data_IF_324306733036
#
_entry.id   IF_324306733036
#
_cell.length_a   1.000
_cell.length_b   1.000
_cell.length_c   1.000
_cell.angle_alpha   90.00
_cell.angle_beta   90.00
_cell.angle_gamma   90.00
#
_symmetry.space_group_name_H-M   'P 1'
#
loop_
_entity.id
_entity.type
_entity.pdbx_description
1 polymer ?
#
# COMPACT_ATOMS: atom_id res chain seq x y z
N UNK A 1 -23.68 2.90 -54.90
CA UNK A 1 -22.69 3.90 -53.83
C UNK A 1 -23.09 3.00 -52.18
N UNK A 2 -23.98 2.99 -51.74
CA UNK A 2 -24.62 2.57 -50.40
C UNK A 2 -23.72 1.45 -49.89
N UNK A 3 -23.25 0.47 -50.82
CA UNK A 3 -22.36 -0.87 -49.98
C UNK A 3 -20.67 -0.63 -50.20
N UNK A 4 -20.37 0.62 -50.95
CA UNK A 4 -18.95 1.18 -50.86
C UNK A 4 -18.69 1.42 -49.50
N UNK A 5 -19.50 2.32 -48.84
CA UNK A 5 -19.46 3.49 -47.54
C UNK A 5 -20.21 2.41 -46.45
N UNK A 6 -20.20 1.63 -46.68
CA UNK A 6 -20.65 0.83 -45.44
C UNK A 6 -19.40 -0.08 -45.07
N UNK A 7 -18.87 -0.60 -46.21
CA UNK A 7 -17.40 -1.30 -46.39
C UNK A 7 -15.76 -0.71 -45.65
N UNK A 8 -16.14 0.37 -46.52
CA UNK A 8 -15.32 1.62 -45.83
C UNK A 8 -15.53 2.11 -44.65
N UNK A 9 -16.79 2.41 -44.08
CA UNK A 9 -17.02 2.78 -42.79
C UNK A 9 -16.43 1.56 -41.87
N UNK A 10 -16.51 0.82 -42.28
CA UNK A 10 -16.30 -0.77 -41.41
C UNK A 10 -14.60 -1.18 -41.15
N UNK A 11 -13.89 -0.75 -42.47
CA UNK A 11 -12.05 -1.02 -42.69
C UNK A 11 -11.91 0.01 -41.80
N UNK A 12 -12.52 1.44 -41.50
CA UNK A 12 -11.93 2.14 -40.70
C UNK A 12 -11.77 2.17 -39.30
N UNK A 13 -13.25 2.08 -39.09
CA UNK A 13 -13.22 0.93 -37.58
C UNK A 13 -12.61 -0.08 -37.15
N UNK A 14 -12.66 -0.98 -38.22
CA UNK A 14 -11.31 -1.76 -37.42
C UNK A 14 -10.15 -1.59 -37.80
N UNK A 15 -9.32 -0.45 -38.58
CA UNK A 15 -8.33 0.16 -38.22
C UNK A 15 -8.12 0.79 -36.67
N UNK A 16 -9.04 1.89 -36.49
CA UNK A 16 -8.84 2.59 -35.63
C UNK A 16 -8.67 1.40 -33.92
N UNK A 17 -10.00 0.07 -34.06
CA UNK A 17 -9.90 -0.74 -33.11
C UNK A 17 -8.69 -1.18 -33.34
N UNK A 18 -7.74 -1.48 -34.21
CA UNK A 18 -6.34 -2.51 -34.21
C UNK A 18 -5.39 -1.68 -33.35
N UNK A 19 -5.59 0.40 -34.14
CA UNK A 19 -4.42 0.93 -33.32
C UNK A 19 -4.67 1.77 -32.04
N UNK A 20 -6.11 1.27 -31.42
CA UNK A 20 -6.09 1.68 -29.90
C UNK A 20 -5.45 1.18 -28.80
N UNK A 21 -4.66 0.45 -29.07
CA UNK A 21 -3.70 0.18 -27.97
C UNK A 21 -2.35 0.19 -28.22
N UNK A 22 -2.17 1.37 -29.49
CA UNK A 22 -0.93 2.32 -29.48
C UNK A 22 -0.63 3.40 -28.85
N UNK A 23 -0.01 3.74 -28.51
CA UNK A 23 0.51 5.02 -27.84
C UNK A 23 0.74 5.65 -28.70
N UNK A 24 0.99 7.70 -28.51
CA UNK A 24 1.93 8.17 -29.60
C UNK A 24 2.61 8.91 -28.65
N UNK A 25 3.98 9.11 -29.71
CA UNK A 25 4.79 10.12 -29.35
C UNK A 25 4.36 11.19 -29.32
N UNK A 26 5.55 12.16 -28.17
CA UNK A 26 7.33 11.87 -27.40
C UNK A 26 6.47 11.28 -26.20
N UNK A 27 7.36 10.65 -25.53
CA UNK A 27 7.58 9.39 -24.34
C UNK A 27 8.62 10.05 -23.88
N UNK A 28 8.44 9.83 -22.16
CA UNK A 28 9.81 10.84 -21.26
C UNK A 28 10.52 9.75 -20.86
N UNK A 29 11.62 9.50 -20.78
CA UNK A 29 12.46 8.11 -20.40
C UNK A 29 13.38 8.60 -19.35
N UNK A 30 13.82 7.94 -18.89
CA UNK A 30 14.70 8.06 -17.57
C UNK A 30 15.90 6.77 -17.61
N UNK A 31 16.95 7.27 -17.31
CA UNK A 31 18.07 6.15 -17.43
C UNK A 31 18.62 6.02 -15.82
N UNK A 32 18.50 4.52 -15.80
CA UNK A 32 18.44 3.98 -14.35
C UNK A 32 19.82 3.24 -14.51
N UNK A 33 20.74 2.96 -15.15
CA UNK A 33 21.92 2.35 -15.39
C UNK A 33 23.33 3.12 -16.27
N UNK A 34 23.81 2.39 -16.23
CA UNK A 34 24.99 2.48 -17.17
C UNK A 34 24.77 2.80 -19.11
N UNK A 35 25.34 3.58 -19.84
CA UNK A 35 25.07 3.76 -20.92
C UNK A 35 24.98 2.53 -21.40
N UNK A 36 24.04 2.02 -22.58
CA UNK A 36 24.14 0.63 -23.20
C UNK A 36 23.75 -0.60 -22.57
N UNK A 37 23.53 -0.22 -21.41
CA UNK A 37 22.48 -1.21 -20.82
C UNK A 37 21.36 -1.58 -21.04
N UNK A 38 20.73 -0.56 -21.64
CA UNK A 38 18.79 -0.56 -21.78
C UNK A 38 18.49 -0.75 -20.33
N UNK A 39 19.30 -0.40 -19.27
CA UNK A 39 18.68 0.05 -18.03
C UNK A 39 17.74 1.70 -18.06
N UNK A 40 16.66 1.68 -18.61
CA UNK A 40 15.71 2.81 -18.69
C UNK A 40 13.93 2.99 -18.68
N UNK A 41 13.81 3.51 -17.93
CA UNK A 41 12.19 3.68 -17.74
C UNK A 41 11.53 4.77 -18.86
N UNK A 42 10.38 4.11 -19.17
CA UNK A 42 9.63 4.87 -20.65
C UNK A 42 8.44 4.83 -19.90
N UNK A 43 8.36 6.60 -19.95
CA UNK A 43 7.05 7.08 -19.65
C UNK A 43 5.94 8.03 -20.39
N UNK A 44 4.75 7.74 -20.54
CA UNK A 44 3.74 8.63 -21.44
C UNK A 44 3.36 9.33 -20.34
N UNK A 45 4.04 10.21 -20.67
CA UNK A 45 3.66 12.01 -20.25
C UNK A 45 1.87 12.26 -20.13
N UNK A 46 1.21 11.82 -20.65
CA UNK A 46 -0.11 12.14 -20.46
C UNK A 46 -0.89 11.03 -19.81
N UNK A 47 -0.29 9.36 -19.32
CA UNK A 47 -0.71 8.48 -18.25
C UNK A 47 -0.64 8.88 -17.27
N UNK A 48 0.74 9.43 -16.91
CA UNK A 48 1.41 10.08 -15.93
C UNK A 48 0.28 11.41 -15.56
N UNK A 49 0.06 12.50 -15.98
CA UNK A 49 -0.75 13.18 -16.40
C UNK A 49 -2.07 12.72 -15.43
N UNK A 50 -2.73 11.57 -16.05
CA UNK A 50 -4.23 11.15 -15.97
C UNK A 50 -3.93 10.64 -14.35
N UNK A 51 -2.77 9.89 -14.41
CA UNK A 51 -2.77 9.36 -12.79
C UNK A 51 -2.50 10.40 -11.67
N UNK A 52 -2.49 11.55 -12.02
CA UNK A 52 -2.29 12.78 -10.94
C UNK A 52 -3.41 13.16 -9.96
N UNK A 53 -4.36 12.93 -10.37
CA UNK A 53 -6.30 13.00 -9.85
C UNK A 53 -6.00 11.69 -8.81
N UNK A 54 -5.12 10.30 -8.75
CA UNK A 54 -5.40 9.75 -7.94
C UNK A 54 -4.33 9.95 -7.00
N UNK A 55 -3.19 10.73 -7.20
CA UNK A 55 -2.28 11.01 -6.27
C UNK A 55 -2.13 12.40 -5.90
N UNK A 56 -3.30 12.89 -5.82
CA UNK A 56 -3.24 13.96 -5.39
C UNK A 56 -3.34 14.25 -3.70
N UNK A 57 -2.83 15.04 -3.15
CA UNK A 57 -2.30 14.95 -1.64
C UNK A 57 -3.56 16.24 -1.49
N UNK A 58 -4.87 15.86 -0.21
CA UNK A 58 -5.77 16.63 -0.03
C UNK A 58 -5.44 17.27 0.79
N UNK A 59 -6.25 18.27 1.05
CA UNK A 59 -6.03 19.73 1.55
C UNK A 59 -6.15 19.36 3.06
N UNK A 60 -5.06 19.72 4.06
CA UNK A 60 -4.09 19.65 5.39
C UNK A 60 -5.32 20.72 6.32
N UNK A 61 -5.13 19.90 7.91
CA UNK A 61 -6.15 20.62 8.54
C UNK A 61 -4.67 21.73 9.38
N UNK A 62 -5.02 22.48 9.94
CA UNK A 62 -4.33 23.25 10.82
C UNK A 62 -3.78 22.83 11.55
N UNK A 63 -2.32 23.14 12.02
CA UNK A 63 -1.80 22.19 13.09
C UNK A 63 -2.17 22.75 14.38
N UNK A 64 -2.65 21.68 15.01
CA UNK A 64 -3.18 22.40 16.43
C UNK A 64 -1.85 22.41 17.71
N UNK A 65 -2.05 23.39 18.30
CA UNK A 65 -0.58 23.41 19.83
C UNK A 65 -1.02 21.98 20.74
N UNK A 66 0.33 21.87 20.83
CA UNK A 66 0.92 20.99 21.92
C UNK A 66 0.83 21.24 23.06
N UNK A 67 -0.04 22.20 23.75
CA UNK A 67 0.03 22.83 25.27
C UNK A 67 -1.17 22.47 25.36
N UNK A 68 -1.33 22.47 26.66
CA UNK A 68 -3.08 22.10 27.35
C UNK A 68 -2.91 20.97 27.92
N UNK A 69 -4.27 20.45 28.58
CA UNK A 69 -3.87 19.24 29.34
C UNK A 69 -3.86 18.29 28.18
N UNK A 70 -3.28 16.73 28.57
CA UNK A 70 -3.27 15.85 27.78
C UNK A 70 -4.68 14.78 27.90
N UNK A 71 -5.24 14.77 26.28
CA UNK A 71 -6.44 13.98 26.31
C UNK A 71 -6.65 12.55 27.41
N UNK A 72 -5.61 12.15 27.66
CA UNK A 72 -5.99 11.04 28.49
C UNK A 72 -6.33 11.37 30.11
N UNK A 73 -6.20 12.88 30.24
CA UNK A 73 -6.92 13.09 31.68
C UNK A 73 -8.40 14.07 31.62
N UNK A 74 -8.72 14.01 30.36
CA UNK A 74 -10.05 14.93 29.91
C UNK A 74 -10.77 13.95 29.18
N UNK A 75 -10.47 12.98 28.52
CA UNK A 75 -11.40 11.95 27.86
C UNK A 75 -11.00 10.19 28.86
N UNK A 76 -12.18 9.68 28.24
CA UNK A 76 -12.70 8.22 28.88
C UNK A 76 -11.82 6.88 27.69
N UNK A 77 -11.60 5.95 28.15
CA UNK A 77 -11.12 5.17 27.29
C UNK A 77 -10.29 5.13 26.08
N UNK A 78 -9.05 6.44 25.95
CA UNK A 78 -7.86 6.63 24.92
C UNK A 78 -6.80 5.48 25.08
N UNK A 79 -6.81 4.53 24.74
CA UNK A 79 -6.08 3.64 24.36
C UNK A 79 -4.29 3.90 24.10
N UNK A 80 -4.21 4.77 22.34
CA UNK A 80 -3.35 4.64 21.84
C UNK A 80 -2.89 6.56 21.72
N UNK A 81 -3.64 7.54 22.07
CA UNK A 81 -3.65 8.68 21.46
C UNK A 81 -3.67 9.50 23.14
N UNK A 82 -3.51 9.06 23.56
CA UNK A 82 -4.10 9.94 25.23
C UNK A 82 -2.63 10.32 25.98
N UNK A 83 -1.53 10.46 24.91
CA UNK A 83 0.05 11.45 24.84
C UNK A 83 -0.55 12.52 24.59
N UNK A 84 -1.31 13.02 23.33
CA UNK A 84 -1.67 14.54 22.98
C UNK A 84 -2.13 15.45 23.77
N UNK A 85 -2.38 16.61 23.18
CA UNK A 85 -3.16 17.68 24.10
C UNK A 85 -4.38 17.32 23.59
N UNK A 86 -5.39 17.97 24.19
CA UNK A 86 -7.03 18.02 23.44
C UNK A 86 -7.20 18.43 22.01
N UNK A 87 -6.38 19.53 22.05
CA UNK A 87 -6.71 20.25 20.77
C UNK A 87 -6.15 19.15 19.47
N UNK A 88 -5.00 19.04 19.84
CA UNK A 88 -4.24 17.52 18.53
C UNK A 88 -4.88 16.63 18.18
N UNK A 89 -5.37 15.67 19.45
CA UNK A 89 -6.49 14.73 19.33
C UNK A 89 -7.92 15.25 18.69
N UNK A 90 -8.12 16.29 18.77
CA UNK A 90 -9.37 17.26 17.89
C UNK A 90 -9.27 16.86 16.69
N UNK A 91 -7.89 17.94 16.54
CA UNK A 91 -7.35 17.73 14.58
C UNK A 91 -7.62 16.48 14.45
N UNK A 92 -6.82 15.69 15.06
CA UNK A 92 -6.76 13.93 14.11
C UNK A 92 -7.97 13.31 14.01
N UNK A 93 -8.99 13.56 15.12
CA UNK A 93 -10.00 13.05 14.73
C UNK A 93 -10.53 13.75 13.22
N UNK A 94 -10.32 15.14 13.29
CA UNK A 94 -11.13 15.77 12.34
C UNK A 94 -10.17 15.24 10.44
N UNK A 95 -8.73 14.93 10.93
CA UNK A 95 -7.90 14.72 9.75
C UNK A 95 -8.26 13.56 9.64
N UNK A 96 -9.01 12.18 10.28
CA UNK A 96 -8.91 10.92 9.86
C UNK A 96 -10.14 10.69 9.41
N UNK A 97 -11.48 11.93 9.69
CA UNK A 97 -12.68 11.72 8.86
C UNK A 97 -12.85 11.92 8.02
N UNK A 98 -11.62 13.14 7.22
CA UNK A 98 -11.55 13.45 5.82
C UNK A 98 -10.60 12.36 5.12
N UNK A 99 -9.58 11.88 5.33
CA UNK A 99 -8.67 10.84 5.00
C UNK A 99 -9.90 9.44 4.98
N UNK A 100 -10.98 8.83 5.61
CA UNK A 100 -10.78 7.72 5.83
C UNK A 100 -12.54 7.35 5.36
N UNK A 101 -13.35 8.37 6.23
CA UNK A 101 -14.81 8.45 5.58
C UNK A 101 -15.23 9.90 5.80
N UNK A 102 -15.32 10.51 4.86
CA UNK A 102 -15.30 11.86 4.95
C UNK A 102 -17.19 11.88 4.03
N UNK A 103 -17.57 11.18 3.66
CA UNK A 103 -19.14 11.07 3.73
C UNK A 103 -20.20 10.73 4.68
N UNK A 104 -19.08 9.44 5.59
CA UNK A 104 -20.04 8.88 6.74
C UNK A 104 -19.97 10.38 7.99
N UNK A 105 -18.91 11.45 8.05
CA UNK A 105 -18.32 11.63 9.17
C UNK A 105 -18.11 10.79 10.53
N UNK A 106 -17.82 11.81 11.79
CA UNK A 106 -17.57 11.59 12.81
C UNK A 106 -18.82 9.86 13.07
N UNK A 107 -19.68 9.77 12.50
CA UNK A 107 -20.41 8.34 13.11
C UNK A 107 -20.15 7.23 12.59
N UNK A 108 -19.09 7.40 11.61
CA UNK A 108 -18.41 6.08 11.04
C UNK A 108 -18.00 5.01 11.71
N UNK A 109 -17.24 5.76 13.00
CA UNK A 109 -16.66 4.99 14.03
C UNK A 109 -17.25 5.32 15.41
N UNK A 110 -18.16 6.42 15.46
CA UNK A 110 -18.85 6.77 16.75
C UNK A 110 -20.30 6.26 16.73
N UNK A 111 -20.92 5.60 17.36
CA UNK A 111 -22.51 5.76 17.06
C UNK A 111 -23.02 6.62 17.87
N UNK A 112 -24.05 7.43 16.71
CA UNK A 112 -24.68 8.90 17.54
C UNK A 112 -25.65 8.39 18.24
N UNK A 113 -25.86 9.06 19.74
CA UNK A 113 -26.24 8.73 20.59
C UNK A 113 -25.73 7.67 22.04
N UNK A 114 -24.85 7.25 21.59
CA UNK A 114 -23.55 7.21 22.45
C UNK A 114 -22.46 8.03 22.82
N UNK A 115 -21.85 7.58 24.22
CA UNK A 115 -20.82 8.23 24.65
C UNK A 115 -19.58 7.99 23.78
N UNK A 116 -18.52 8.81 23.30
CA UNK A 116 -17.23 8.50 22.38
C UNK A 116 -16.57 7.65 22.79
N UNK A 117 -16.51 7.61 23.80
CA UNK A 117 -15.62 6.12 24.55
C UNK A 117 -16.30 5.09 24.24
N UNK A 118 -17.75 4.58 24.04
CA UNK A 118 -18.20 3.39 23.62
C UNK A 118 -17.35 2.91 22.61
N UNK A 119 -17.07 1.67 22.53
CA UNK A 119 -16.95 0.73 21.42
C UNK A 119 -17.48 -0.45 20.47
N UNK A 120 -18.67 0.02 20.82
CA UNK A 120 -19.47 -0.62 20.02
C UNK A 120 -19.62 -0.77 18.87
N UNK A 121 -19.10 -0.27 18.06
CA UNK A 121 -18.78 -0.19 16.65
C UNK A 121 -17.35 -1.00 16.42
N UNK A 122 -17.24 -1.82 15.53
CA UNK A 122 -15.98 -2.78 15.14
C UNK A 122 -15.08 -1.43 14.15
N UNK A 123 -15.62 -0.73 13.73
CA UNK A 123 -15.09 0.35 12.91
C UNK A 123 -14.22 1.25 14.18
N UNK A 124 -14.38 1.51 15.17
CA UNK A 124 -13.60 2.37 16.16
C UNK A 124 -12.50 1.21 16.79
N UNK A 125 -12.71 -0.63 16.55
CA UNK A 125 -11.53 -1.07 17.41
C UNK A 125 -10.67 -1.04 16.09
N UNK A 126 -11.36 -1.52 14.58
CA UNK A 126 -10.43 -1.00 13.83
C UNK A 126 -9.51 0.23 13.62
N UNK A 127 -10.23 1.02 13.61
CA UNK A 127 -9.17 2.32 13.63
C UNK A 127 -8.55 2.80 14.88
N UNK A 128 -8.56 2.32 15.37
CA UNK A 128 -7.33 2.15 16.97
C UNK A 128 -6.26 0.80 16.59
N UNK A 129 -6.61 0.22 16.00
CA UNK A 129 -5.49 -0.78 15.58
C UNK A 129 -4.52 -0.06 14.48
N UNK A 130 -5.32 1.01 13.72
CA UNK A 130 -5.14 1.76 11.95
C UNK A 130 -4.16 2.51 13.04
N UNK A 131 -4.50 3.20 14.02
CA UNK A 131 -3.40 3.96 14.38
C UNK A 131 -2.50 3.82 15.10
N UNK A 132 -2.21 2.29 15.80
CA UNK A 132 -1.09 1.59 16.01
C UNK A 132 0.07 1.26 14.46
N UNK A 133 -0.68 0.91 13.53
CA UNK A 133 0.09 0.57 12.20
C UNK A 133 0.45 1.48 12.12
N UNK A 134 -0.23 2.64 11.45
CA UNK A 134 0.17 3.76 11.20
C UNK A 134 1.75 4.32 11.82
N UNK A 135 1.50 4.58 13.31
CA UNK A 135 2.67 5.09 14.08
C UNK A 135 3.74 3.32 13.95
N UNK A 136 3.56 2.52 13.97
CA UNK A 136 4.27 1.50 13.95
C UNK A 136 5.17 1.81 12.50
N UNK A 137 4.56 1.81 11.28
CA UNK A 137 5.17 2.40 10.13
C UNK A 137 6.47 3.32 10.24
N UNK A 138 5.34 4.35 10.65
CA UNK A 138 6.06 5.65 10.69
C UNK A 138 7.66 5.46 11.42
N UNK A 139 7.63 4.57 12.78
CA UNK A 139 8.82 4.86 13.47
C UNK A 139 9.57 3.34 13.16
N UNK A 140 8.86 2.58 12.84
CA UNK A 140 10.31 1.09 12.70
C UNK A 140 11.04 1.14 11.58
N UNK A 141 10.06 1.08 10.51
CA UNK A 141 10.07 0.79 9.11
C UNK A 141 10.46 1.57 8.41
N UNK A 142 11.58 2.79 8.86
CA UNK A 142 12.30 4.39 8.37
C UNK A 142 13.35 3.47 7.40
N UNK A 143 13.79 2.37 7.38
CA UNK A 143 14.60 1.42 5.88
C UNK A 143 13.66 1.33 4.61
N UNK A 144 12.08 1.28 4.79
CA UNK A 144 11.36 1.42 3.30
C UNK A 144 10.48 2.93 3.49
N UNK A 145 9.96 3.46 4.15
CA UNK A 145 9.40 4.93 4.34
C UNK A 145 10.57 6.16 4.65
N UNK A 146 11.18 6.10 4.90
CA UNK A 146 12.42 7.25 5.13
C UNK A 146 11.70 8.02 6.46
N UNK A 147 11.24 9.52 5.92
CA UNK A 147 10.97 10.81 6.70
C UNK A 147 9.95 10.93 6.09
N UNK A 148 8.88 10.50 4.86
CA UNK A 148 8.23 10.62 4.12
C UNK A 148 6.70 10.17 4.89
N UNK A 149 7.15 8.95 5.36
CA UNK A 149 6.12 8.10 6.47
C UNK A 149 4.89 8.02 5.66
N UNK A 150 3.85 7.48 6.05
CA UNK A 150 2.42 7.39 5.90
C UNK A 150 1.20 7.70 6.82
N UNK A 151 0.33 8.13 6.23
CA UNK A 151 -1.41 8.77 7.01
C UNK A 151 -2.03 7.50 6.90
N UNK A 152 -3.09 8.00 6.88
CA UNK A 152 -4.68 7.21 6.78
C UNK A 152 -4.87 7.38 5.39
N UNK A 153 -4.35 8.56 4.94
CA UNK A 153 -5.01 8.90 3.51
C UNK A 153 -3.89 7.85 2.21
N UNK A 154 -2.79 7.73 2.77
CA UNK A 154 -2.01 6.42 1.85
C UNK A 154 -2.43 5.98 1.26
N UNK A 155 -3.40 4.92 2.35
CA UNK A 155 -4.34 3.66 1.75
C UNK A 155 -5.87 4.10 1.08
N UNK A 156 -6.59 4.55 2.22
CA UNK A 156 -7.60 4.58 2.47
C UNK A 156 -8.14 6.01 1.16
N UNK A 157 -7.81 7.31 0.82
CA UNK A 157 -7.91 7.69 -0.78
C UNK A 157 -9.39 9.00 -0.28
N UNK A 158 -9.91 8.42 0.74
CA UNK A 158 -10.87 9.16 1.24
C UNK A 158 -12.12 8.35 1.61
N UNK A 159 -11.62 7.26 1.13
CA UNK A 159 -13.05 5.69 0.99
C UNK A 159 -12.86 4.88 2.63
N UNK A 160 -13.75 4.42 2.97
CA UNK A 160 -13.87 4.07 4.31
C UNK A 160 -13.22 2.26 4.17
N UNK A 161 -13.76 2.01 3.05
CA UNK A 161 -12.49 0.94 2.78
C UNK A 161 -11.48 1.04 1.89
N UNK A 162 -10.09 1.09 1.50
CA UNK A 162 -9.44 1.34 0.69
C UNK A 162 -9.36 -0.15 -0.23
N UNK A 163 -9.41 1.03 -1.44
CA UNK A 163 -9.45 0.27 -2.94
C UNK A 163 -8.97 -1.05 -3.16
N UNK A 164 -7.49 -0.98 -2.66
CA UNK A 164 -6.68 -1.66 -3.36
C UNK A 164 -5.95 -2.65 -2.09
N UNK A 165 -7.33 -3.28 -1.99
CA UNK A 165 -7.38 -4.59 -0.82
C UNK A 165 -7.06 -5.72 -1.32
N UNK A 166 -6.44 -7.10 -0.84
CA UNK A 166 -6.58 -8.69 -1.13
C UNK A 166 -6.80 -9.21 -0.42
N UNK A 167 -7.51 -10.55 -0.79
CA UNK A 167 -8.35 -11.97 -0.28
C UNK A 167 -7.37 -12.93 -0.87
N UNK A 168 -7.46 -13.83 0.10
CA UNK A 168 -7.40 -15.47 -0.62
C UNK A 168 -8.13 -15.62 -1.50
N UNK A 169 -7.44 -15.73 -2.60
CA UNK A 169 -8.41 -16.44 -4.21
C UNK A 169 -9.61 -17.76 -2.90
N UNK A 170 -10.57 -17.90 -4.03
CA UNK A 170 -11.44 -19.17 -3.49
C UNK A 170 -10.73 -20.29 -3.95
N UNK A 171 -11.10 -21.68 -3.44
CA UNK A 171 -10.45 -22.95 -4.28
C UNK A 171 -10.74 -22.92 -5.48
N UNK A 172 -10.01 -23.20 -6.13
CA UNK A 172 -10.06 -23.70 -7.37
C UNK A 172 -11.18 -24.49 -8.04
N UNK A 173 -12.61 -24.28 -8.35
CA UNK A 173 -13.98 -25.35 -8.54
C UNK A 173 -13.49 -25.63 -10.05
N UNK A 174 -13.08 -27.22 -10.19
CA UNK A 174 -12.97 -27.23 -11.49
C UNK A 174 -13.86 -28.83 -11.45
N UNK A 175 -14.18 -28.88 -13.11
CA UNK A 175 -15.26 -30.23 -13.28
C UNK A 175 -14.18 -31.32 -12.91
N UNK A 176 -15.02 -32.31 -12.47
CA UNK A 176 -14.60 -33.50 -12.77
C UNK A 176 -13.54 -34.65 -13.63
N UNK A 177 -12.56 -34.99 -13.26
CA UNK A 177 -12.48 -36.09 -14.63
C UNK A 177 -10.84 -35.53 -14.75
N UNK A 178 -10.92 -36.12 -16.21
CA UNK A 178 -9.77 -35.77 -16.97
C UNK A 178 -9.17 -34.51 -17.27
N UNK A 179 -10.22 -33.27 -17.08
CA UNK A 179 -9.96 -31.63 -17.39
C UNK A 179 -8.97 -31.85 -15.96
N UNK A 180 -8.02 -31.35 -16.46
CA UNK A 180 -6.99 -30.50 -15.20
C UNK A 180 -7.36 -29.39 -14.86
N UNK A 181 -6.77 -28.77 -14.19
CA UNK A 181 -7.22 -27.45 -13.10
C UNK A 181 -6.59 -26.57 -13.62
N UNK A 182 -6.63 -25.04 -13.14
CA UNK A 182 -5.78 -24.02 -13.68
C UNK A 182 -4.77 -23.88 -12.94
N UNK A 183 -4.46 -24.47 -11.58
CA UNK A 183 -3.32 -24.50 -10.21
C UNK A 183 -2.94 -22.81 -10.64
N UNK A 184 -3.77 -22.12 -10.33
CA UNK A 184 -4.00 -20.83 -9.57
C UNK A 184 -3.38 -20.14 -10.49
N UNK A 185 -3.10 -20.39 -12.02
CA UNK A 185 -2.49 -19.83 -12.97
C UNK A 185 -3.42 -19.56 -14.49
N UNK A 186 -2.78 -19.39 -15.62
CA UNK A 186 -3.27 -19.61 -17.04
C UNK A 186 -4.71 -18.58 -17.20
N UNK A 187 -4.79 -17.80 -17.04
CA UNK A 187 -5.61 -16.61 -16.89
C UNK A 187 -5.43 -15.31 -17.05
N UNK A 188 -5.58 -14.28 -17.58
CA UNK A 188 -5.06 -12.53 -17.97
C UNK A 188 -5.87 -11.72 -15.96
N UNK A 189 -4.91 -11.73 -15.23
CA UNK A 189 -5.01 -11.37 -14.26
C UNK A 189 -4.70 -10.57 -13.51
N UNK A 190 -5.35 -9.02 -13.11
CA UNK A 190 -4.79 -7.90 -12.66
C UNK A 190 -3.65 -7.75 -12.03
N UNK A 191 -4.10 -8.99 -11.00
CA UNK A 191 -2.91 -9.06 -9.84
C UNK A 191 -1.57 -9.15 -10.21
N UNK A 192 -1.19 -9.72 -11.33
CA UNK A 192 -0.10 -10.13 -12.23
C UNK A 192 0.61 -9.41 -13.42
N UNK A 193 -0.38 -8.01 -13.72
CA UNK A 193 -0.12 -7.18 -14.88
C UNK A 193 -0.71 -7.69 -16.06
N UNK A 194 -1.95 -8.51 -15.79
CA UNK A 194 -2.68 -9.13 -16.96
C UNK A 194 -1.61 -10.27 -17.67
N UNK A 195 -0.83 -10.68 -16.76
CA UNK A 195 -0.36 -12.19 -17.50
C UNK A 195 -0.61 -13.02 -17.07
N UNK A 196 -0.24 -14.47 -17.30
CA UNK A 196 -1.07 -16.01 -16.91
C UNK A 196 0.00 -16.62 -15.96
N UNK A 197 0.23 -15.62 -15.28
CA UNK A 197 1.15 -16.23 -13.84
C UNK A 197 0.34 -16.41 -12.69
N UNK A 198 0.98 -17.39 -12.05
CA UNK A 198 0.42 -17.41 -10.78
C UNK A 198 -0.27 -16.10 -10.40
N UNK A 199 -1.81 -16.14 -10.51
CA UNK A 199 -2.50 -14.89 -9.96
C UNK A 199 -2.63 -14.41 -7.95
N UNK A 200 -2.09 -15.56 -7.55
CA UNK A 200 -1.76 -15.29 -5.78
C UNK A 200 -0.70 -15.10 -5.64
N UNK A 201 0.41 -14.58 -5.93
CA UNK A 201 1.97 -14.27 -5.64
C UNK A 201 1.71 -13.48 -4.10
N UNK A 202 0.12 -13.40 -3.56
CA UNK A 202 0.28 -12.75 -2.14
C UNK A 202 0.46 -13.76 -1.12
N UNK A 203 -0.55 -14.83 -1.06
CA UNK A 203 -0.72 -15.97 -0.25
C UNK A 203 1.10 -16.37 0.23
N UNK A 204 1.62 -16.52 -1.04
CA UNK A 204 2.91 -17.41 -0.66
C UNK A 204 4.00 -16.25 -0.31
N UNK A 205 3.92 -15.21 -0.47
CA UNK A 205 4.81 -14.14 -0.40
C UNK A 205 4.82 -12.92 0.62
N UNK A 206 3.58 -12.94 0.64
CA UNK A 206 3.13 -11.24 1.32
C UNK A 206 2.61 -11.96 2.87
N UNK A 207 2.13 -13.07 3.29
CA UNK A 207 1.69 -13.60 4.46
C UNK A 207 2.33 -14.80 4.72
N UNK A 208 2.55 -15.93 4.12
CA UNK A 208 3.35 -17.27 4.35
C UNK A 208 4.78 -16.77 4.61
N UNK A 209 5.18 -15.76 3.85
CA UNK A 209 6.54 -15.41 3.74
C UNK A 209 7.50 -16.45 2.91
N UNK A 210 7.20 -17.35 2.31
CA UNK A 210 8.63 -18.38 1.40
C UNK A 210 9.22 -17.79 1.05
N UNK A 211 10.23 -18.64 0.46
CA UNK A 211 11.51 -18.42 -0.42
C UNK A 211 10.97 -17.65 -1.73
N UNK A 212 11.80 -16.49 -1.85
CA UNK A 212 11.38 -15.17 -3.74
C UNK A 212 12.65 -15.79 -4.40
N UNK A 213 13.85 -16.51 -3.33
CA UNK A 213 15.28 -16.76 -4.65
C UNK A 213 14.97 -18.01 -4.80
N UNK A 214 15.43 -17.65 -6.54
CA UNK A 214 15.04 -19.13 -7.38
C UNK A 214 16.26 -19.77 -8.20
N UNK A 215 17.15 -18.48 -8.27
CA UNK A 215 18.82 -18.61 -9.12
C UNK A 215 19.42 -19.37 -8.22
N UNK A 216 20.45 -19.77 -8.56
CA UNK A 216 21.34 -20.64 -8.26
C UNK A 216 22.65 -19.89 -7.63
N UNK A 217 23.64 -19.88 -6.66
CA UNK A 217 24.63 -19.07 -6.45
C UNK A 217 25.95 -19.84 -7.12
N UNK A 218 25.83 -20.81 -7.54
CA UNK A 218 26.93 -21.32 -8.69
C UNK A 218 26.41 -21.24 -10.18
N UNK A 219 27.96 -21.75 -11.13
CA UNK A 219 27.54 -21.92 -12.11
C UNK A 219 26.93 -23.01 -12.87
N UNK A 220 27.86 -24.02 -12.06
CA UNK A 220 26.89 -25.63 -12.51
C UNK A 220 25.99 -26.02 -11.82
N UNK A 221 24.89 -27.27 -11.73
CA UNK A 221 24.22 -27.37 -10.79
C UNK A 221 24.83 -27.99 -9.83
N UNK A 222 24.97 -27.27 -8.16
CA UNK A 222 25.24 -27.60 -7.56
C UNK A 222 24.02 -27.45 -6.55
N UNK A 223 22.92 -28.24 -6.11
CA UNK A 223 22.38 -28.62 -5.13
C UNK A 223 21.45 -27.57 -4.98
N UNK A 224 21.17 -26.78 -5.92
CA UNK A 224 19.85 -25.93 -6.28
C UNK A 224 18.45 -26.49 -6.63
N UNK A 225 17.69 -26.74 -5.98
CA UNK A 225 16.58 -27.71 -6.13
C UNK A 225 15.05 -26.97 -6.30
N UNK A 226 15.06 -25.61 -6.48
CA UNK A 226 14.25 -24.43 -7.30
C UNK A 226 13.66 -24.99 -8.29
N UNK A 227 12.14 -25.28 -8.86
CA UNK A 227 11.40 -25.27 -9.88
C UNK A 227 11.20 -24.10 -10.36
N UNK A 228 10.86 -24.50 -11.91
CA UNK A 228 10.57 -23.79 -13.07
C UNK A 228 8.71 -22.93 -12.49
N UNK A 229 7.97 -24.01 -11.78
CA UNK A 229 6.75 -23.43 -11.41
C UNK A 229 7.19 -22.31 -10.08
N UNK A 230 8.10 -22.55 -9.34
CA UNK A 230 8.33 -21.56 -8.34
C UNK A 230 8.85 -20.11 -8.42
N UNK A 231 10.05 -20.29 -10.01
CA UNK A 231 10.25 -18.97 -10.74
C UNK A 231 8.92 -18.37 -11.34
N UNK A 232 8.17 -19.10 -11.85
CA UNK A 232 6.74 -18.28 -12.26
C UNK A 232 5.87 -17.68 -11.36
N UNK A 233 5.68 -18.35 -10.00
CA UNK A 233 5.56 -17.61 -8.87
C UNK A 233 6.86 -16.69 -8.63
N UNK A 234 7.45 -16.53 -8.37
CA UNK A 234 8.22 -15.29 -8.21
C UNK A 234 8.06 -14.20 -8.91
N UNK A 235 7.98 -14.49 -10.49
CA UNK A 235 7.86 -13.86 -11.58
C UNK A 235 6.11 -13.03 -11.58
N UNK A 236 5.44 -13.73 -11.21
CA UNK A 236 4.25 -13.19 -10.96
C UNK A 236 4.38 -12.01 -9.30
N UNK A 237 4.92 -12.10 -8.85
CA UNK A 237 5.27 -11.62 -7.71
C UNK A 237 5.98 -9.55 -8.16
N UNK A 238 7.18 -10.51 -8.79
CA UNK A 238 7.71 -9.04 -9.99
C UNK A 238 7.19 -8.25 -10.59
N UNK A 239 5.94 -8.85 -11.49
CA UNK A 239 4.76 -8.44 -11.76
C UNK A 239 4.27 -7.14 -11.21
N UNK A 240 3.83 -8.12 -9.97
CA UNK A 240 2.64 -7.20 -9.10
C UNK A 240 3.61 -5.96 -8.91
N UNK A 241 4.91 -5.96 -8.39
CA UNK A 241 5.15 -5.06 -7.98
C UNK A 241 5.74 -3.94 -8.57
N UNK A 242 6.12 -4.52 -9.94
CA UNK A 242 6.51 -3.62 -11.14
C UNK A 242 5.55 -2.48 -11.35
N UNK A 243 3.83 -2.74 -11.70
CA UNK A 243 2.99 -2.35 -11.56
C UNK A 243 2.59 -1.62 -10.91
N UNK A 244 2.42 -1.92 -9.56
CA UNK A 244 2.08 -1.44 -8.14
C UNK A 244 2.78 0.17 -8.01
N UNK A 245 4.39 0.03 -8.39
CA UNK A 245 4.94 1.23 -8.77
C UNK A 245 5.04 1.83 -9.77
N UNK A 246 4.44 1.42 -11.00
CA UNK A 246 3.93 2.37 -12.18
C UNK A 246 5.81 1.79 -12.58
N UNK A 247 6.90 1.06 -12.81
CA UNK A 247 7.79 0.82 -13.06
C UNK A 247 8.22 -0.52 -13.81
N UNK A 248 9.32 -0.65 -14.44
CA UNK A 248 9.78 -1.73 -14.80
C UNK A 248 10.72 -2.68 -13.92
N UNK A 249 11.27 -3.75 -14.56
CA UNK A 249 11.77 -4.42 -13.97
C UNK A 249 13.57 -3.51 -13.87
N UNK A 250 13.92 -3.06 -14.34
CA UNK A 250 15.31 -2.35 -14.19
C UNK A 250 15.37 -1.18 -13.43
N UNK A 251 14.13 -0.75 -12.91
CA UNK A 251 14.49 0.17 -11.80
C UNK A 251 14.60 -0.81 -10.65
N UNK A 252 14.63 -2.06 -10.30
CA UNK A 252 15.50 -2.60 -9.33
C UNK A 252 17.20 -3.64 -9.74
N UNK A 253 16.88 -3.81 -11.20
CA UNK A 253 17.58 -5.00 -11.88
C UNK A 253 18.36 -4.45 -12.81
N UNK A 254 19.47 -4.71 -12.73
CA UNK A 254 20.41 -5.51 -13.84
C UNK A 254 19.72 -7.13 -14.79
N UNK A 255 19.21 -7.04 -15.57
CA UNK A 255 18.11 -7.82 -16.01
C UNK A 255 19.27 -9.02 -16.35
N UNK A 256 20.61 -8.60 -17.04
CA UNK A 256 21.33 -9.89 -17.42
C UNK A 256 21.71 -10.87 -15.76
N UNK A 257 21.70 -10.36 -14.67
CA UNK A 257 21.33 -11.20 -13.42
C UNK A 257 20.61 -10.47 -12.48
N UNK A 258 19.41 -10.90 -12.33
CA UNK A 258 18.63 -10.74 -11.40
C UNK A 258 18.86 -10.91 -9.50
N UNK A 259 19.81 -11.96 -9.74
CA UNK A 259 20.15 -12.66 -8.48
C UNK A 259 21.41 -11.73 -8.06
N UNK A 260 22.56 -10.97 -8.56
CA UNK A 260 23.43 -9.87 -8.09
C UNK A 260 22.66 -8.76 -7.53
N UNK A 261 23.56 -8.44 -6.29
CA UNK A 261 23.20 -7.32 -5.72
C UNK A 261 23.69 -6.51 -5.94
N UNK A 262 25.09 -6.07 -6.23
CA UNK A 262 26.11 -5.31 -7.13
C UNK A 262 25.74 -4.77 -8.52
N UNK A 263 25.22 -5.15 -8.97
CA UNK A 263 24.60 -5.14 -10.13
C UNK A 263 23.32 -4.32 -9.99
N UNK A 264 22.49 -4.34 -9.02
CA UNK A 264 21.41 -4.01 -8.88
C UNK A 264 21.39 -2.51 -8.86
N UNK A 265 19.94 -1.84 -8.37
CA UNK A 265 20.24 0.14 -7.88
C UNK A 265 19.15 -0.38 -6.21
N UNK A 266 19.59 0.68 -5.84
CA UNK A 266 19.61 0.55 -4.68
C UNK A 266 17.97 0.52 -3.70
N UNK A 267 17.33 0.54 -5.13
CA UNK A 267 15.35 0.33 -4.89
C UNK A 267 15.28 -0.78 -4.62
N UNK A 268 16.05 -1.95 -5.02
CA UNK A 268 15.73 -3.62 -4.75
C UNK A 268 16.20 -3.19 -3.16
N UNK A 269 17.13 -2.91 -2.40
CA UNK A 269 17.15 -2.79 -0.91
C UNK A 269 16.02 -2.18 -0.54
N UNK A 270 15.35 -0.84 -0.60
CA UNK A 270 14.01 -0.28 -0.28
C UNK A 270 13.03 -1.46 -0.34
N UNK A 271 12.76 -2.23 -1.64
CA UNK A 271 11.73 -2.87 -2.09
C UNK A 271 12.15 -4.35 -0.98
N UNK A 272 13.03 -4.80 -0.78
CA UNK A 272 13.38 -5.85 0.17
C UNK A 272 12.65 -5.76 1.36
N UNK A 273 13.12 -4.78 2.07
CA UNK A 273 12.39 -4.14 3.13
C UNK A 273 10.51 -4.13 3.12
N UNK A 274 10.38 -3.68 1.81
CA UNK A 274 9.06 -3.35 1.34
C UNK A 274 8.01 -4.40 1.48
N UNK A 275 8.61 -5.74 1.22
CA UNK A 275 8.37 -7.02 1.23
C UNK A 275 8.04 -7.60 2.69
N UNK A 276 8.65 -7.31 3.60
CA UNK A 276 8.49 -7.49 5.12
C UNK A 276 7.83 -6.80 5.88
N UNK A 277 7.83 -5.67 5.66
CA UNK A 277 6.57 -4.50 5.51
C UNK A 277 5.19 -5.33 5.75
N UNK A 278 5.02 -5.52 4.33
CA UNK A 278 4.10 -5.88 3.88
C UNK A 278 3.47 -6.97 4.36
N UNK A 279 4.11 -8.07 5.27
CA UNK A 279 4.29 -9.32 5.65
C UNK A 279 3.98 -8.77 7.25
N UNK A 280 4.80 -8.03 7.37
CA UNK A 280 4.61 -7.44 9.37
C UNK A 280 3.56 -6.98 9.25
N UNK A 281 2.46 -6.13 8.82
CA UNK A 281 1.64 -5.53 8.35
C UNK A 281 0.24 -7.04 8.63
N UNK A 282 0.23 -7.36 7.50
CA UNK A 282 -0.35 -8.21 7.33
C UNK A 282 -0.50 -9.29 8.29
N UNK A 283 0.22 -9.87 8.83
CA UNK A 283 0.34 -10.45 10.08
C UNK A 283 -0.28 -9.78 11.52
N UNK A 284 0.61 -8.80 11.94
CA UNK A 284 0.48 -8.53 12.89
C UNK A 284 -0.84 -7.46 13.23
N UNK A 285 -1.19 -7.00 12.30
CA UNK A 285 -2.58 -5.99 12.61
C UNK A 285 -3.67 -6.08 11.48
N UNK A 286 -3.73 -7.07 10.73
CA UNK A 286 -4.66 -7.02 9.39
C UNK A 286 -5.61 -8.99 9.97
N UNK A 287 -4.55 -9.52 9.87
CA UNK A 287 -4.72 -10.93 10.12
C UNK A 287 -5.80 -11.42 11.80
N UNK A 288 -5.35 -10.65 12.56
CA UNK A 288 -5.68 -10.79 13.80
C UNK A 288 -7.02 -9.94 14.07
N UNK A 289 -8.00 -8.96 13.32
CA UNK A 289 -8.88 -7.98 12.81
C UNK A 289 -9.86 -9.04 12.38
N UNK A 290 -9.63 -10.55 11.94
CA UNK A 290 -10.66 -11.47 11.19
C UNK A 290 -12.38 -11.18 12.02
N UNK A 291 -12.48 -11.48 13.26
CA UNK A 291 -12.74 -11.71 14.04
C UNK A 291 -14.05 -10.66 14.72
N UNK A 292 -13.24 -9.24 14.34
CA UNK A 292 -13.54 -8.25 14.68
C UNK A 292 -14.68 -7.62 13.55
N UNK A 293 -14.23 -7.78 12.39
CA UNK A 293 -14.95 -7.66 11.17
C UNK A 293 -16.45 -8.69 10.82
N UNK A 294 -17.50 -7.46 10.55
CA UNK A 294 -18.59 -8.27 10.02
C UNK A 294 -18.03 -9.10 8.60
N UNK A 295 -19.51 -10.09 8.45
CA UNK A 295 -19.53 -11.01 7.27
C UNK A 295 -19.05 -10.37 6.27
N UNK A 296 -19.66 -9.08 5.62
CA UNK A 296 -19.58 -8.53 4.50
C UNK A 296 -18.06 -8.14 3.99
N UNK A 297 -17.41 -7.60 5.34
CA UNK A 297 -15.71 -7.23 5.08
C UNK A 297 -14.94 -8.30 4.53
N UNK A 298 -15.35 -9.50 4.56
CA UNK A 298 -14.19 -10.78 4.71
C UNK A 298 -14.30 -11.42 3.67
N UNK A 299 -12.87 -11.81 2.99
CA UNK A 299 -12.75 -12.85 1.84
C UNK A 299 -13.65 -13.94 1.21
N UNK A 300 -13.64 -14.22 0.09
CA UNK A 300 -14.46 -15.62 -0.21
C UNK A 300 -14.01 -17.08 0.23
N UNK A 301 -13.01 -16.97 1.04
CA UNK A 301 -12.45 -17.82 1.76
C UNK A 301 -12.65 -17.24 3.50
N UNK A 302 -13.11 -16.40 4.06
CA UNK A 302 -13.65 -16.09 5.02
C UNK A 302 -12.24 -15.01 5.93
N UNK A 303 -11.24 -15.06 4.80
CA UNK A 303 -10.37 -14.08 5.82
C UNK A 303 -10.43 -12.51 5.87
N UNK A 304 -9.72 -12.10 6.58
CA UNK A 304 -9.22 -11.01 6.80
C UNK A 304 -8.94 -10.05 5.38
N UNK A 305 -9.29 -8.60 5.19
CA UNK A 305 -8.69 -8.10 3.93
C UNK A 305 -6.95 -7.98 4.22
N UNK A 306 -6.22 -7.63 3.74
CA UNK A 306 -4.54 -7.44 3.75
C UNK A 306 -4.11 -6.38 2.71
N UNK A 307 -3.02 -5.96 3.10
CA UNK A 307 -2.12 -4.88 2.48
C UNK A 307 -1.47 -5.35 1.21
N UNK A 308 -0.90 -5.14 0.18
CA UNK A 308 0.15 -5.38 -0.42
C UNK A 308 0.57 -4.16 -1.55
N UNK A 309 1.30 -3.54 -2.20
CA UNK A 309 2.16 -3.15 -2.78
C UNK A 309 0.79 -1.77 -3.49
N UNK A 310 0.11 -2.32 -4.12
CA UNK A 310 -0.58 -1.46 -4.80
C UNK A 310 -1.33 -0.63 -3.73
N UNK A 311 -1.66 -1.19 -2.58
CA UNK A 311 -2.42 -0.29 -1.41
C UNK A 311 -2.18 0.99 -1.20
N UNK A 312 -0.69 0.83 -1.12
CA UNK A 312 -0.07 2.66 -0.62
C UNK A 312 0.25 2.64 -1.92
N UNK A 313 0.86 2.53 -2.99
CA UNK A 313 2.20 3.04 -4.24
C UNK A 313 0.62 3.47 -5.72
N UNK A 314 -0.37 2.72 -5.32
CA UNK A 314 -1.05 3.11 -6.48
C UNK A 314 -0.45 3.82 -7.86
N UNK A 315 0.06 2.81 -8.38
CA UNK A 315 0.73 3.07 -10.08
C UNK A 315 1.48 4.22 -9.94
N UNK A 316 2.16 4.38 -8.27
CA UNK A 316 3.02 5.85 -8.27
C UNK A 316 4.18 4.94 -7.65
N UNK A 317 5.63 5.60 -8.01
CA UNK A 317 7.05 4.72 -7.82
C UNK A 317 7.03 5.17 -6.28
N UNK A 318 6.63 6.67 -5.43
CA UNK A 318 5.93 6.56 -4.40
C UNK A 318 4.93 6.93 -3.88
N UNK A 319 4.31 6.37 -2.93
CA UNK A 319 2.46 7.09 -2.99
C UNK A 319 2.56 8.42 -2.52
N UNK A 320 1.44 8.59 -3.25
CA UNK A 320 1.38 10.36 -3.44
C UNK A 320 2.75 11.24 -3.85
N UNK A 321 3.57 10.62 -5.10
CA UNK A 321 4.41 10.98 -5.36
C UNK A 321 5.62 11.04 -4.61
N UNK A 322 5.16 10.77 -2.92
CA UNK A 322 6.48 11.31 -1.77
C UNK A 322 6.24 12.43 -1.34
N UNK A 323 5.06 13.29 -1.42
CA UNK A 323 3.94 13.72 -0.66
C UNK A 323 4.54 13.75 0.72
N UNK A 324 5.46 14.17 1.66
CA UNK A 324 5.57 14.27 3.24
C UNK A 324 4.42 15.03 3.74
N UNK A 325 3.21 14.11 3.85
CA UNK A 325 2.23 14.57 4.74
C UNK A 325 2.87 14.53 6.04
N UNK A 326 3.33 13.47 6.69
CA UNK A 326 4.00 13.16 8.08
C UNK A 326 4.13 14.64 8.71
N UNK A 327 4.69 15.27 8.38
CA UNK A 327 5.41 16.60 8.73
C UNK A 327 4.50 17.02 9.40
N UNK A 328 3.12 16.94 8.74
CA UNK A 328 2.14 18.19 9.64
C UNK A 328 1.54 17.61 10.46
N UNK A 329 1.74 15.89 10.40
CA UNK A 329 0.97 15.00 11.36
C UNK A 329 1.97 14.47 12.02
N UNK A 330 2.73 14.84 13.38
CA UNK A 330 3.72 14.19 14.15
C UNK A 330 3.06 13.49 15.29
N UNK A 331 2.02 13.75 15.52
CA UNK A 331 1.25 12.63 16.53
C UNK A 331 1.10 11.13 15.86
N UNK A 332 1.46 10.90 14.33
CA UNK A 332 1.58 9.70 13.23
C UNK A 332 2.64 9.49 13.43
N UNK A 333 3.91 9.73 14.43
CA UNK A 333 5.44 9.61 13.94
C UNK A 333 5.83 8.60 15.12
N UNK A 334 4.94 8.06 16.01
CA UNK A 334 5.19 7.89 17.23
C UNK A 334 4.45 7.87 18.66
N UNK A 335 4.76 7.37 19.94
CA UNK A 335 4.11 7.80 21.09
C UNK A 335 5.21 8.84 21.59
N UNK A 336 5.08 9.65 21.70
CA UNK A 336 5.54 11.11 22.58
C UNK A 336 6.08 10.82 24.09
N UNK A 337 7.12 11.07 24.28
CA UNK A 337 7.56 10.93 25.60
C UNK A 337 6.78 12.19 26.36
N UNK A 338 6.15 11.74 27.37
CA UNK A 338 4.98 12.40 28.32
C UNK A 338 6.39 13.59 28.66
N UNK A 339 6.47 14.51 28.22
CA UNK A 339 6.66 15.96 28.80
C UNK A 339 6.32 16.33 30.46
N UNK A 340 6.74 15.82 31.33
CA UNK A 340 6.35 15.65 32.50
C UNK A 340 6.13 17.18 32.83
N UNK A 341 4.85 17.63 33.33
CA UNK A 341 4.30 18.73 33.69
C UNK A 341 5.72 19.84 34.25
N UNK A 342 5.44 21.25 33.39
CA UNK A 342 6.71 22.07 34.01
C UNK A 342 6.73 21.77 35.52
N UNK A 343 7.82 21.87 35.68
CA UNK A 343 8.18 22.21 37.44
C UNK A 343 7.98 23.32 37.60
N UNK A 344 6.96 23.10 39.02
CA UNK A 344 6.57 24.41 39.44
C UNK A 344 7.56 24.92 39.68
N UNK A 345 7.44 26.02 39.36
CA UNK A 345 8.46 27.42 39.36
C UNK A 345 8.85 27.80 41.13
N UNK A 346 10.50 27.06 41.32
CA UNK A 346 11.22 27.53 42.77
C UNK A 346 10.44 28.93 42.84
N UNK A 347 9.67 28.91 44.80
CA UNK A 347 9.23 29.77 44.90
C UNK A 347 10.34 30.81 45.75
N UNK A 348 11.06 31.43 45.36
CA UNK A 348 11.74 32.40 45.32
C UNK A 348 12.01 32.32 47.42
N UNK A 349 13.21 32.07 47.52
CA UNK A 349 13.51 32.13 49.51
C UNK A 349 13.52 33.18 49.70
N UNK A 350 12.96 33.83 50.58
CA UNK A 350 12.98 34.49 51.36
C UNK A 350 14.78 35.09 52.22
N UNK A 351 15.41 36.61 52.45
CA UNK A 351 16.50 36.47 52.72
C UNK A 351 16.79 36.28 54.27
N UNK A 352 17.93 35.86 54.13
CA UNK A 352 18.52 36.37 55.33
C UNK A 352 20.44 36.80 55.27
#
# INVERSE_FOLDING_TARGET
MMRFITTRSAALLAAAVLLAGCERPPVDTVQRGYRGTGMETVYNPRLVADQAAINAVPADTPPASPDGPRASTVFKNLQVVGDLSVGEMTRLMVSMTAWVSPEQGCTYCHKAGEDMSSDSLYTKVVSRRMIQMTRHINTDWKTHVADTGVTCYTCHRGKNVPANIWFAPPEDIHAGGMAGNKAGQNSPQSSVALASLPYDPFTTYLSQANEIRVIGGTALPTGNRQSTKQTEFTYGLMMHMSQSLGVNCTYCHNTRSFAEWDGSTPQRATAWYGIRLARDLNAQYLDPLRDVYPAYRLGPTGDAPKVNCTTCHQGAFKPLYGANMLKNHPELAGVRASVGAPAAAASAAPGA
#
